data_IF_619026825548
#
_entry.id   IF_619026825548
#
_cell.length_a   1.000
_cell.length_b   1.000
_cell.length_c   1.000
_cell.angle_alpha   90.00
_cell.angle_beta   90.00
_cell.angle_gamma   90.00
#
_symmetry.space_group_name_H-M   'P 1'
#
loop_
_entity.id
_entity.type
_entity.pdbx_description
1 polymer ?
#
# COMPACT_ATOMS: atom_id res chain seq x y z
N UNK A 1 17.94 -31.95 14.02
CA UNK A 1 17.28 -30.96 12.91
C UNK A 1 17.87 -30.01 13.22
N UNK A 2 18.16 -29.13 12.16
CA UNK A 2 18.93 -27.27 12.36
C UNK A 2 17.58 -26.11 12.72
N UNK A 3 17.90 -25.67 13.74
CA UNK A 3 16.58 -24.89 14.09
C UNK A 3 17.50 -23.40 13.37
N UNK A 4 17.26 -23.06 12.00
CA UNK A 4 17.48 -21.97 11.47
C UNK A 4 16.61 -20.97 12.22
N UNK A 5 17.41 -20.16 13.57
CA UNK A 5 17.59 -19.15 13.90
C UNK A 5 16.97 -17.81 13.45
N UNK A 6 16.73 -17.41 12.45
CA UNK A 6 16.00 -16.23 11.48
C UNK A 6 17.09 -14.99 12.70
N UNK A 7 18.13 -14.67 11.95
CA UNK A 7 19.06 -13.67 13.09
C UNK A 7 17.99 -12.44 12.59
N UNK A 8 17.36 -11.54 12.98
CA UNK A 8 16.05 -10.67 12.68
C UNK A 8 17.50 -9.44 12.95
N UNK A 9 17.80 -8.71 12.06
CA UNK A 9 18.83 -7.76 12.45
C UNK A 9 18.20 -6.31 12.14
N UNK A 10 18.12 -5.67 12.98
CA UNK A 10 17.12 -4.08 12.89
C UNK A 10 18.40 -3.03 12.52
N UNK A 11 17.97 -2.47 11.26
CA UNK A 11 18.55 -1.41 10.73
C UNK A 11 17.85 -0.31 11.01
N UNK A 12 18.53 0.71 11.63
CA UNK A 12 17.61 2.17 11.61
C UNK A 12 17.72 2.79 10.27
N UNK A 13 16.64 3.30 9.66
CA UNK A 13 16.92 3.70 8.79
C UNK A 13 15.75 5.41 8.75
N UNK A 14 16.91 6.28 8.79
CA UNK A 14 15.97 7.40 8.05
C UNK A 14 15.30 7.89 6.85
N UNK A 15 14.17 8.30 6.25
CA UNK A 15 13.46 8.56 5.30
C UNK A 15 14.33 8.72 4.12
N UNK A 16 15.66 9.89 4.58
CA UNK A 16 16.67 9.90 3.52
C UNK A 16 17.49 9.22 2.91
N UNK A 17 17.88 8.08 4.01
CA UNK A 17 18.84 6.68 3.54
C UNK A 17 17.56 6.27 2.49
N UNK A 18 16.64 5.61 2.73
CA UNK A 18 15.44 5.30 1.73
C UNK A 18 15.35 5.83 0.27
N UNK A 19 15.73 6.69 0.42
CA UNK A 19 15.52 7.83 -1.12
C UNK A 19 16.96 8.06 -1.65
N UNK A 20 18.17 7.98 -0.98
CA UNK A 20 18.98 7.52 -1.32
C UNK A 20 19.70 6.21 -1.98
N UNK A 21 19.09 5.42 -1.39
CA UNK A 21 19.44 3.89 -1.51
C UNK A 21 17.86 3.57 -2.98
N UNK A 22 17.27 4.38 -2.64
CA UNK A 22 16.44 4.47 -4.08
C UNK A 22 16.93 3.82 -5.20
N UNK A 23 16.83 2.87 -5.84
CA UNK A 23 17.20 2.77 -7.49
C UNK A 23 16.39 3.66 -8.65
N UNK A 24 16.99 4.31 -9.47
CA UNK A 24 16.66 5.24 -10.38
C UNK A 24 15.73 4.91 -11.58
N UNK A 25 14.30 4.21 -10.34
CA UNK A 25 13.22 3.45 -11.35
C UNK A 25 12.42 4.32 -12.17
N UNK A 26 12.46 4.70 -12.83
CA UNK A 26 11.67 5.77 -14.17
C UNK A 26 10.43 6.51 -13.00
N UNK A 27 9.50 5.99 -13.96
CA UNK A 27 8.48 7.38 -13.34
C UNK A 27 7.68 5.92 -12.40
N UNK A 28 8.08 4.90 -11.81
CA UNK A 28 7.38 3.63 -11.01
C UNK A 28 7.81 4.50 -9.65
N UNK A 29 6.67 4.12 -8.47
CA UNK A 29 6.82 4.43 -7.63
C UNK A 29 7.88 3.29 -6.65
N UNK A 30 8.77 3.55 -6.03
CA UNK A 30 9.15 2.00 -5.16
C UNK A 30 7.96 1.79 -4.09
N UNK A 31 8.24 0.59 -3.27
CA UNK A 31 7.76 0.03 -2.38
C UNK A 31 7.88 1.17 -1.18
N UNK A 32 8.27 1.65 -0.98
CA UNK A 32 8.70 2.56 0.33
C UNK A 32 7.38 3.52 0.18
N UNK A 33 7.24 4.57 -1.47
CA UNK A 33 6.39 5.76 -2.06
C UNK A 33 5.09 5.04 -2.05
N UNK A 34 5.24 3.73 -2.20
CA UNK A 34 3.21 3.23 -2.55
C UNK A 34 3.05 3.39 -1.15
N UNK A 35 3.68 2.62 0.10
CA UNK A 35 3.57 2.42 1.67
C UNK A 35 3.31 4.07 2.12
N UNK A 36 3.70 5.21 1.94
CA UNK A 36 4.09 6.85 2.21
C UNK A 36 2.36 7.05 1.77
N UNK A 37 2.42 6.86 0.11
CA UNK A 37 0.64 6.88 -0.21
C UNK A 37 -0.23 6.62 0.37
N UNK A 38 0.28 5.77 0.25
CA UNK A 38 -1.43 4.98 1.46
C UNK A 38 -1.37 5.36 2.79
N UNK A 39 -0.64 6.11 3.56
CA UNK A 39 -0.41 6.50 4.78
C UNK A 39 -1.00 8.17 4.09
N UNK A 40 -0.52 8.72 3.51
CA UNK A 40 -1.35 10.45 3.22
C UNK A 40 -2.92 10.02 2.87
N UNK A 41 -3.29 8.71 2.01
CA UNK A 41 -4.54 8.78 1.66
C UNK A 41 -5.22 8.26 2.80
N UNK A 42 -4.72 7.35 3.80
CA UNK A 42 -6.01 7.11 4.69
C UNK A 42 -5.64 8.54 5.71
N UNK A 43 -4.71 8.84 6.24
CA UNK A 43 -4.85 10.37 6.63
C UNK A 43 -5.62 11.25 6.39
N UNK A 44 -5.44 11.69 5.03
CA UNK A 44 -6.59 12.38 4.37
C UNK A 44 -7.82 12.38 4.14
N UNK A 45 -8.45 11.21 4.45
CA UNK A 45 -9.78 10.35 4.29
C UNK A 45 -9.66 10.06 2.79
N UNK A 46 -8.90 9.67 1.89
CA UNK A 46 -9.19 9.75 0.41
C UNK A 46 -10.18 8.81 0.19
N UNK A 47 -11.41 8.91 -0.85
CA UNK A 47 -12.27 8.61 -1.84
C UNK A 47 -11.65 8.37 -2.80
N UNK A 48 -11.51 6.90 -3.75
CA UNK A 48 -11.61 7.03 -5.12
C UNK A 48 -12.57 7.22 -5.57
N UNK A 49 -12.93 8.32 -6.91
CA UNK A 49 -13.67 8.75 -7.22
C UNK A 49 -14.56 7.16 -8.38
N UNK A 50 -13.67 6.07 -8.11
CA UNK A 50 -14.87 4.92 -9.00
C UNK A 50 -14.88 3.93 -8.22
N UNK A 51 -15.08 4.39 -6.79
CA UNK A 51 -15.82 3.83 -5.50
C UNK A 51 -17.19 4.08 -5.54
N UNK A 52 -18.03 3.41 -6.52
CA UNK A 52 -19.52 4.00 -6.77
C UNK A 52 -20.59 3.81 -4.99
N UNK A 53 -20.88 5.18 -4.01
CA UNK A 53 -22.04 4.53 -3.55
C UNK A 53 -21.33 3.88 -2.06
N UNK A 54 -19.92 4.04 -1.45
CA UNK A 54 -20.24 3.51 -0.07
C UNK A 54 -20.36 4.85 1.04
N UNK A 55 -21.47 4.42 1.41
CA UNK A 55 -22.84 4.95 2.58
C UNK A 55 -21.53 5.27 4.10
N UNK A 56 -20.77 4.06 4.12
CA UNK A 56 -19.86 4.07 5.28
C UNK A 56 -18.84 4.86 5.00
N UNK A 57 -19.23 6.16 6.59
CA UNK A 57 -18.20 6.76 6.63
C UNK A 57 -17.06 6.69 7.45
N UNK A 58 -16.04 6.79 6.59
CA UNK A 58 -14.57 6.60 6.82
C UNK A 58 -14.00 6.54 8.18
N UNK A 59 -13.45 6.04 8.94
CA UNK A 59 -13.05 6.48 10.14
C UNK A 59 -11.69 7.16 9.78
N UNK A 60 -11.15 8.10 11.16
CA UNK A 60 -9.70 8.61 10.89
C UNK A 60 -8.89 7.01 10.96
N UNK A 61 -7.62 7.10 9.33
CA UNK A 61 -6.77 6.61 8.92
C UNK A 61 -7.27 5.64 8.08
N UNK A 62 -8.64 5.84 7.76
CA UNK A 62 -9.17 4.89 6.44
C UNK A 62 -8.95 5.76 5.28
N UNK A 63 -8.91 4.67 3.96
CA UNK A 63 -9.22 5.20 2.48
C UNK A 63 -10.16 4.50 1.81
N UNK A 64 -10.61 4.80 1.04
CA UNK A 64 -11.13 3.86 0.41
C UNK A 64 -10.55 4.25 -1.48
N UNK A 65 -9.47 2.81 -1.64
CA UNK A 65 -8.66 2.65 -3.01
C UNK A 65 -9.66 1.70 -3.75
N UNK A 66 -8.94 1.70 -5.75
CA UNK A 66 -9.26 0.61 -5.72
C UNK A 66 -7.97 0.04 -6.52
N UNK A 67 -7.38 -0.87 -6.29
CA UNK A 67 -6.33 -1.71 -7.37
C UNK A 67 -5.81 -0.75 -9.02
N UNK A 68 -6.99 -0.55 -9.42
CA UNK A 68 -6.52 0.44 -10.16
C UNK A 68 -5.61 1.76 -10.63
N UNK A 69 -6.93 2.43 -9.68
CA UNK A 69 -5.81 3.54 -8.97
C UNK A 69 -4.33 3.76 -8.47
N UNK A 70 -4.69 2.64 -7.41
CA UNK A 70 -3.03 2.27 -7.00
C UNK A 70 -2.33 2.37 -8.11
N UNK A 71 -2.77 1.34 -9.13
CA UNK A 71 -1.55 0.63 -10.53
C UNK A 71 -1.36 2.16 -11.40
N UNK A 72 -2.01 2.42 -11.60
CA UNK A 72 -2.23 3.80 -12.32
C UNK A 72 -1.13 5.07 -11.82
N UNK A 73 -1.55 5.28 -10.37
CA UNK A 73 -0.77 6.12 -9.34
C UNK A 73 0.55 5.71 -9.03
N UNK A 74 0.78 4.91 -9.11
CA UNK A 74 2.50 3.90 -8.79
C UNK A 74 3.20 3.80 -9.92
N UNK A 75 2.18 3.52 -10.97
CA UNK A 75 2.71 2.92 -12.83
C UNK A 75 3.60 1.29 -12.14
N UNK A 76 2.05 1.13 -11.23
CA UNK A 76 2.43 -0.74 -11.46
C UNK A 76 1.28 -1.57 -12.14
N UNK A 77 1.64 -2.63 -12.29
CA UNK A 77 1.26 -3.72 -12.50
C UNK A 77 0.23 -4.41 -11.79
N UNK A 78 -1.25 -4.63 -11.99
CA UNK A 78 -2.57 -4.52 -11.30
C UNK A 78 -2.10 -5.95 -9.95
N UNK A 79 -1.39 -7.21 -10.87
CA UNK A 79 -0.77 -8.09 -10.03
C UNK A 79 0.03 -7.52 -8.94
N UNK A 80 1.09 -6.49 -9.07
CA UNK A 80 1.87 -6.14 -8.39
C UNK A 80 1.60 -5.17 -6.97
N UNK A 81 0.26 -4.41 -7.37
CA UNK A 81 -0.36 -3.71 -6.20
C UNK A 81 -1.07 -4.95 -5.76
N UNK A 82 -1.54 -5.98 -5.98
CA UNK A 82 -2.31 -6.92 -4.78
C UNK A 82 -0.83 -7.52 -4.23
N UNK A 83 0.03 -8.16 -4.89
CA UNK A 83 1.19 -8.79 -4.19
C UNK A 83 1.77 -7.68 -3.12
N UNK A 84 1.54 -6.66 -3.47
CA UNK A 84 1.71 -5.80 -2.02
C UNK A 84 1.30 -5.59 -1.09
N UNK A 85 0.36 -4.99 -1.65
CA UNK A 85 -0.77 -4.80 -0.39
C UNK A 85 -1.33 -6.45 0.29
N UNK A 86 -1.09 -7.48 -0.39
CA UNK A 86 -1.17 -8.67 0.53
C UNK A 86 0.35 -9.34 1.60
N UNK A 87 1.23 -8.43 1.08
CA UNK A 87 2.50 -8.78 2.02
C UNK A 87 2.37 -8.11 2.92
N UNK A 88 1.82 -6.30 2.91
CA UNK A 88 1.52 -5.32 4.33
C UNK A 88 0.53 -6.15 4.81
N UNK A 89 -0.39 -6.72 4.82
CA UNK A 89 -1.60 -7.46 5.21
C UNK A 89 -0.72 -8.35 6.59
N UNK A 90 -0.29 -9.15 5.25
CA UNK A 90 0.49 -10.40 6.24
C UNK A 90 1.80 -9.71 7.37
N UNK A 91 2.34 -8.31 7.14
CA UNK A 91 2.91 -8.05 8.48
C UNK A 91 2.04 -6.75 9.61
N UNK A 92 0.86 -7.40 9.44
CA UNK A 92 0.05 -6.77 10.08
C UNK A 92 -0.24 -4.73 10.22
N UNK A 93 0.02 -4.21 8.93
CA UNK A 93 0.50 -3.12 9.19
C UNK A 93 -0.96 -2.64 8.17
N UNK A 94 -1.86 -3.03 7.53
CA UNK A 94 -2.78 -2.81 7.16
C UNK A 94 -4.04 -3.92 7.32
N UNK A 95 -5.58 -3.35 7.26
CA UNK A 95 -6.28 -4.13 7.04
C UNK A 95 -7.37 -3.97 6.29
N UNK A 96 -7.66 -5.15 5.54
CA UNK A 96 -8.54 -4.68 4.29
C UNK A 96 -10.22 -5.11 4.14
N UNK A 97 -10.73 -3.68 3.99
CA UNK A 97 -12.35 -4.96 3.95
C UNK A 97 -12.14 -4.54 2.34
N UNK A 98 -12.76 -5.66 1.85
CA UNK A 98 -12.76 -6.24 -0.24
C UNK A 98 -14.37 -5.81 -0.24
N UNK A 99 -14.27 -4.62 -0.91
CA UNK A 99 -16.14 -3.81 -1.12
C UNK A 99 -16.19 -4.75 -2.49
N UNK A 100 -17.77 -5.75 -2.41
CA UNK A 100 -17.88 -6.40 -3.71
C UNK A 100 -18.61 -5.61 -5.02
N UNK A 101 -18.19 -5.26 -6.00
CA UNK A 101 -18.42 -4.62 -7.16
C UNK A 101 -19.31 -5.15 -7.16
N UNK A 102 -20.72 -3.71 -6.89
CA UNK A 102 -21.86 -4.05 -7.21
C UNK A 102 -22.40 -3.98 -8.71
N UNK A 103 -22.59 -5.72 -9.36
CA UNK A 103 -22.89 -5.60 -10.65
C UNK A 103 -24.41 -4.83 -11.18
N UNK A 104 -24.66 -3.64 -11.57
CA UNK A 104 -25.86 -3.07 -11.96
C UNK A 104 -26.40 -4.07 -13.19
#
# INVERSE_FOLDING_TARGET
MKNSQENTTFILADVKVFDFLKEKAGDRKTKTEAYWDLLDRSMAGFVSPFVRKVERKLLSNQCHVTISDLAESWHWHRATVRTFLDALESFGLLERTKLKKVSS
#
